data_IF_669831232957
#
_entry.id   IF_669831232957
#
_cell.length_a   1.000
_cell.length_b   1.000
_cell.length_c   1.000
_cell.angle_alpha   90.00
_cell.angle_beta   90.00
_cell.angle_gamma   90.00
#
_symmetry.space_group_name_H-M   'P 1'
#
loop_
_entity.id
_entity.type
_entity.pdbx_description
1 polymer ?
#
# COMPACT_ATOMS: atom_id res chain seq x y z
N UNK A 1 -4.63 -14.59 1.24
CA UNK A 1 -5.51 -13.81 2.06
C UNK A 1 -4.81 -12.34 1.06
N UNK A 2 -5.66 -11.01 0.85
CA UNK A 2 -5.29 -10.23 0.11
C UNK A 2 -4.64 -9.18 1.32
N UNK A 3 -4.81 -9.39 2.54
CA UNK A 3 -4.36 -9.15 3.90
C UNK A 3 -2.83 -9.43 3.68
N UNK A 4 -2.22 -10.54 3.61
CA UNK A 4 -1.03 -11.13 3.81
C UNK A 4 -0.82 -10.84 2.79
N UNK A 5 -0.41 -10.38 1.54
CA UNK A 5 -0.13 -10.12 0.54
C UNK A 5 0.03 -8.88 0.59
N UNK A 6 -0.66 -8.01 0.86
CA UNK A 6 -0.45 -6.64 1.38
C UNK A 6 0.88 -6.23 2.62
N UNK A 7 0.56 -7.05 3.59
CA UNK A 7 1.46 -7.25 4.64
C UNK A 7 3.04 -7.18 4.40
N UNK A 8 2.93 -8.66 2.85
CA UNK A 8 4.45 -9.32 2.79
C UNK A 8 5.01 -7.85 1.53
N UNK A 9 4.11 -7.01 0.95
CA UNK A 9 4.26 -5.67 0.21
C UNK A 9 5.13 -4.64 1.27
N UNK A 10 4.19 -4.73 2.11
CA UNK A 10 4.55 -3.37 3.29
C UNK A 10 5.48 -4.08 3.79
N UNK A 11 5.99 -4.85 4.30
CA UNK A 11 7.96 -5.63 4.36
C UNK A 11 8.58 -5.21 3.38
N UNK A 12 8.23 -5.53 2.45
CA UNK A 12 9.27 -5.03 0.84
C UNK A 12 9.59 -3.73 1.14
N UNK A 13 8.76 -2.70 1.29
CA UNK A 13 8.79 -1.40 0.43
C UNK A 13 9.50 -1.00 2.25
N UNK A 14 9.60 -1.45 3.20
CA UNK A 14 10.37 -1.47 4.43
C UNK A 14 11.98 -1.79 4.42
N UNK A 15 11.75 -2.56 3.68
CA UNK A 15 13.16 -3.45 3.49
C UNK A 15 14.01 -2.42 2.23
N UNK A 16 13.13 -2.30 1.24
CA UNK A 16 13.42 -1.66 0.00
C UNK A 16 13.57 -0.44 -0.13
N UNK A 17 14.88 0.63 0.50
CA UNK A 17 14.80 2.40 0.52
C UNK A 17 14.07 2.63 -1.02
N UNK A 18 14.54 2.01 -2.41
CA UNK A 18 14.16 2.29 -3.67
C UNK A 18 12.53 2.15 -3.81
N UNK A 19 12.17 1.14 -3.12
CA UNK A 19 10.17 1.38 -3.81
C UNK A 19 9.58 2.20 -2.45
N UNK A 20 10.69 2.31 -1.35
CA UNK A 20 9.83 3.39 -0.47
C UNK A 20 9.81 4.91 -0.92
N UNK A 21 11.00 5.35 -2.14
CA UNK A 21 11.46 6.53 -2.00
C UNK A 21 10.08 6.63 -3.43
N UNK A 22 10.39 5.38 -4.46
CA UNK A 22 9.37 5.41 -5.60
C UNK A 22 7.85 5.92 -5.25
N UNK A 23 7.38 5.02 -3.80
CA UNK A 23 6.32 5.24 -3.51
C UNK A 23 5.93 6.56 -2.55
N UNK A 24 7.11 7.35 -2.32
CA UNK A 24 7.29 8.76 -1.51
C UNK A 24 6.94 9.97 -2.43
N UNK A 25 7.50 9.57 -3.76
CA UNK A 25 7.12 10.41 -5.07
C UNK A 25 6.07 10.70 -5.29
N UNK A 26 5.23 9.96 -5.02
CA UNK A 26 3.59 9.80 -5.95
C UNK A 26 2.71 10.80 -4.84
N UNK A 27 2.35 11.48 -4.94
CA UNK A 27 1.51 12.49 -4.53
C UNK A 27 0.02 12.57 -5.33
N UNK A 28 -0.53 11.79 -6.15
CA UNK A 28 -1.32 11.68 -6.56
C UNK A 28 -1.98 10.21 -6.19
N UNK A 29 -3.26 10.38 -5.09
CA UNK A 29 -3.85 9.33 -4.61
C UNK A 29 -4.16 8.07 -5.52
N UNK A 30 -4.54 8.08 -6.53
CA UNK A 30 -5.10 6.95 -7.90
C UNK A 30 -3.68 6.52 -8.16
N UNK A 31 -2.86 7.38 -8.84
CA UNK A 31 -1.84 6.82 -8.88
C UNK A 31 -0.58 6.28 -8.14
N UNK A 32 -0.55 6.46 -6.83
CA UNK A 32 -0.24 5.98 -5.69
C UNK A 32 -0.82 4.51 -5.63
N UNK A 33 -2.05 3.94 -5.80
CA UNK A 33 -2.50 3.01 -5.41
C UNK A 33 -2.04 2.30 -6.51
N UNK A 34 -2.32 2.49 -8.04
CA UNK A 34 -1.67 1.87 -9.45
C UNK A 34 -0.36 1.67 -9.08
N UNK A 35 0.93 2.34 -8.68
CA UNK A 35 1.50 1.71 -8.70
C UNK A 35 1.80 1.20 -7.74
N UNK A 36 1.41 1.08 -6.31
CA UNK A 36 1.44 -0.16 -5.11
C UNK A 36 0.80 -1.28 -5.86
N UNK A 37 -0.31 -1.85 -6.52
CA UNK A 37 -0.52 -2.96 -7.07
C UNK A 37 0.62 -3.37 -8.44
N UNK A 38 1.24 -1.81 -9.28
CA UNK A 38 1.73 -2.93 -9.68
C UNK A 38 3.13 -3.31 -9.44
N UNK A 39 3.57 -2.83 -8.40
CA UNK A 39 5.08 -2.86 -7.71
C UNK A 39 4.78 -4.42 -6.63
N UNK A 40 3.84 -4.41 -6.13
CA UNK A 40 3.26 -6.24 -5.94
C UNK A 40 3.13 -6.85 -6.29
N UNK A 41 2.37 -6.81 -8.08
CA UNK A 41 2.19 -7.88 -8.68
C UNK A 41 3.98 -8.15 -9.54
N UNK A 42 4.25 -7.72 -9.44
CA UNK A 42 5.95 -7.36 -10.16
C UNK A 42 6.49 -8.33 -8.78
N UNK A 43 6.56 -8.49 -7.60
CA UNK A 43 6.69 -9.08 -6.37
C UNK A 43 6.12 -9.93 -5.87
N UNK A 44 5.10 -10.61 -6.47
CA UNK A 44 4.67 -11.77 -6.73
C UNK A 44 3.43 -11.23 -5.57
N UNK A 45 3.21 -10.59 -5.40
CA UNK A 45 1.97 -9.92 -4.35
C UNK A 45 0.67 -9.90 -4.91
N UNK A 46 -0.02 -10.29 -4.93
CA UNK A 46 -1.17 -9.97 -6.49
C UNK A 46 -2.07 -9.56 -5.19
N UNK A 47 -3.56 -8.07 -5.34
CA UNK A 47 -3.78 -7.51 -5.00
C UNK A 47 -4.41 -6.25 -5.71
N UNK A 48 -5.43 -5.74 -5.66
CA UNK A 48 -5.93 -4.89 -6.43
C UNK A 48 -6.07 -3.71 -6.01
N UNK A 49 -6.31 -2.19 -6.31
CA UNK A 49 -6.33 -0.79 -5.98
C UNK A 49 -7.49 -0.73 -5.02
N UNK A 50 -8.59 -1.41 -5.24
CA UNK A 50 -9.87 -1.02 -4.63
C UNK A 50 -9.44 -2.31 -3.08
N UNK A 51 -8.75 -3.16 -3.19
CA UNK A 51 -8.35 -3.65 -1.79
C UNK A 51 -7.52 -3.31 -1.10
N UNK A 52 -6.52 -2.52 -1.16
CA UNK A 52 -5.62 -1.62 -0.85
C UNK A 52 -6.42 -0.30 -0.40
N UNK A 53 -6.84 0.39 -1.16
CA UNK A 53 -8.36 1.45 -0.52
C UNK A 53 -8.95 1.10 0.48
N UNK A 54 -9.22 0.10 0.30
CA UNK A 54 -10.33 -0.80 1.30
C UNK A 54 -9.31 -0.39 2.84
N UNK A 55 -8.01 -1.27 2.93
CA UNK A 55 -6.93 -1.56 3.91
C UNK A 55 -6.59 0.31 4.17
N UNK A 56 -6.56 1.08 3.56
CA UNK A 56 -6.46 2.85 3.42
C UNK A 56 -7.34 3.35 4.58
N UNK A 57 -7.97 3.09 3.99
CA UNK A 57 -9.82 3.73 4.24
C UNK A 57 -9.84 2.92 5.81
N UNK A 58 -9.76 1.77 6.05
CA UNK A 58 -9.65 1.42 7.68
C UNK A 58 -8.54 1.58 8.37
N UNK A 59 -6.94 1.72 7.81
CA UNK A 59 -6.19 2.44 8.48
C UNK A 59 -6.44 3.67 8.59
N UNK A 60 -6.93 4.77 8.24
CA UNK A 60 -7.41 6.33 8.22
C UNK A 60 -8.19 6.72 9.12
N UNK A 61 -9.53 5.71 9.18
CA UNK A 61 -10.50 5.64 9.99
C UNK A 61 -10.17 5.03 11.47
N UNK A 62 -9.42 4.15 11.60
CA UNK A 62 -8.72 3.62 12.62
C UNK A 62 -7.56 4.48 13.45
N UNK A 63 -6.99 5.33 12.53
CA UNK A 63 -6.22 6.72 12.73
C UNK A 63 -7.10 8.27 13.71
N UNK A 64 -8.38 8.10 12.67
CA UNK A 64 -8.76 9.02 13.56
C UNK A 64 -9.69 8.63 14.71
N UNK A 65 -10.17 7.50 14.43
CA UNK A 65 -10.71 7.07 15.79
C UNK A 65 -9.46 7.08 17.14
N UNK A 66 -8.33 7.01 16.74
CA UNK A 66 -7.43 6.93 17.76
C UNK A 66 -7.37 8.40 18.57
N UNK A 67 -7.15 9.36 17.80
CA UNK A 67 -6.62 10.65 18.04
C UNK A 67 -7.95 11.17 18.70
N UNK A 68 -7.92 11.88 20.27
CA UNK A 68 -8.94 12.24 20.96
C UNK A 68 -8.17 13.84 20.74
#
# INVERSE_FOLDING_TARGET
MPREAFERFRALVLREPELQARLRDVQESAAFLELVVRLGGERGCHFTSEEVRAVWQEARRAWFERWP
#
